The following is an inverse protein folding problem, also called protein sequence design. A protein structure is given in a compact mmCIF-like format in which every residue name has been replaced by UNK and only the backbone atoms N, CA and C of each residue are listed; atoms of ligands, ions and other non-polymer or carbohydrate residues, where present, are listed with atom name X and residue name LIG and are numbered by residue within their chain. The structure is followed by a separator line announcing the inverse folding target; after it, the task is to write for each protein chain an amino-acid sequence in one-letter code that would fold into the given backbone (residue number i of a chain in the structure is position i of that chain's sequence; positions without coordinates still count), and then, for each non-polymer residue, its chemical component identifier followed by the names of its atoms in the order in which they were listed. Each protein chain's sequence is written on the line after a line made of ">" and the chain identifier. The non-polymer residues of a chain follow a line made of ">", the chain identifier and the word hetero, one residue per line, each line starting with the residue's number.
data_IF_225526550310
#
_entry.id   IF_225526550310
#
_cell.length_a   1.000
_cell.length_b   1.000
_cell.length_c   1.000
_cell.angle_alpha   90.00
_cell.angle_beta   90.00
_cell.angle_gamma   90.00
#
_symmetry.space_group_name_H-M   'P 1'
#
loop_
_entity.id
_entity.type
_entity.pdbx_description
1 polymer ?
#
# COMPACT_ATOMS: atom_id res chain seq x y z
N UNK A 1 -17.23 -16.00 21.02
CA UNK A 1 -15.71 -15.93 20.52
C UNK A 1 -15.05 -14.94 20.24
N UNK A 2 -13.44 -14.66 20.96
CA UNK A 2 -13.06 -13.73 21.16
C UNK A 2 -12.85 -13.00 19.61
N UNK A 3 -12.61 -11.67 19.51
CA UNK A 3 -12.47 -11.33 18.11
C UNK A 3 -11.34 -11.02 17.70
N UNK A 4 -11.01 -11.73 16.33
CA UNK A 4 -9.58 -11.70 15.82
C UNK A 4 -8.71 -10.60 16.31
N UNK A 5 -7.78 -10.56 16.22
CA UNK A 5 -7.11 -9.30 16.58
C UNK A 5 -5.52 -10.08 17.22
N UNK A 6 -4.46 -9.21 17.35
CA UNK A 6 -3.22 -9.00 18.12
C UNK A 6 -2.49 -8.64 19.23
N UNK A 7 -1.55 -8.95 19.94
CA UNK A 7 -1.20 -8.54 20.35
C UNK A 7 -0.51 -7.17 21.25
N UNK A 8 -0.90 -6.19 21.57
CA UNK A 8 -0.47 -5.10 21.31
C UNK A 8 -1.20 -3.71 20.53
N UNK A 9 -0.48 -2.63 19.86
CA UNK A 9 -1.12 -1.66 19.04
C UNK A 9 -1.91 -0.71 20.14
N UNK A 10 -2.76 0.38 19.08
CA UNK A 10 -3.32 1.55 19.35
C UNK A 10 -4.68 1.52 19.06
N UNK A 11 -5.12 2.40 19.36
CA UNK A 11 -6.22 3.36 19.01
C UNK A 11 -6.70 4.49 18.50
N UNK A 12 -5.95 5.16 17.48
CA UNK A 12 -5.82 6.26 16.95
C UNK A 12 -7.32 7.12 16.78
N UNK A 13 -7.30 8.59 16.21
CA UNK A 13 -8.07 9.03 15.76
C UNK A 13 -8.07 8.65 14.23
N UNK A 14 -9.67 8.05 14.07
CA UNK A 14 -9.53 7.52 12.83
C UNK A 14 -9.75 8.24 11.67
N UNK A 15 -10.70 9.46 11.80
CA UNK A 15 -10.99 10.49 10.52
C UNK A 15 -11.29 9.71 9.61
N UNK A 16 -11.94 8.53 9.18
CA UNK A 16 -12.86 8.21 8.10
C UNK A 16 -13.93 9.14 7.72
N UNK A 17 -14.39 9.27 8.77
CA UNK A 17 -15.96 9.98 8.51
C UNK A 17 -15.74 11.19 7.84
N UNK A 18 -14.96 11.88 7.03
CA UNK A 18 -14.14 12.70 6.07
C UNK A 18 -14.88 12.65 5.33
N UNK A 19 -14.52 11.25 4.60
CA UNK A 19 -14.44 10.76 3.32
C UNK A 19 -15.19 9.44 3.05
N UNK A 20 -15.15 8.60 4.20
CA UNK A 20 -16.29 7.12 4.06
C UNK A 20 -17.30 7.37 3.04
N UNK A 21 -18.05 8.35 3.69
CA UNK A 21 -19.63 8.18 2.98
C UNK A 21 -19.69 8.61 1.22
N UNK A 22 -18.20 9.48 0.68
CA UNK A 22 -18.01 10.15 -0.81
C UNK A 22 -17.68 8.74 -1.29
N UNK A 23 -18.87 8.36 -2.59
CA UNK A 23 -18.60 7.67 -3.64
C UNK A 23 -16.96 7.93 -3.99
N UNK A 24 -16.79 6.86 -4.64
CA UNK A 24 -15.32 6.94 -6.31
C UNK A 24 -16.04 7.78 -7.27
N UNK A 25 -15.16 9.34 -7.17
CA UNK A 25 -15.27 9.71 -8.51
C UNK A 25 -14.18 9.81 -9.58
N UNK A 26 -14.19 9.58 -10.84
CA UNK A 26 -13.34 9.79 -11.82
C UNK A 26 -12.77 11.27 -11.69
N UNK A 27 -11.16 11.10 -11.74
CA UNK A 27 -10.77 11.95 -12.15
C UNK A 27 -9.55 11.43 -13.05
N UNK A 28 -9.96 12.61 -14.46
CA UNK A 28 -9.07 12.95 -15.78
C UNK A 28 -8.14 14.14 -15.51
N UNK A 29 -7.31 13.60 -15.37
CA UNK A 29 -5.80 14.77 -15.38
C UNK A 29 -6.04 15.70 -17.19
N UNK A 30 -5.32 16.79 -17.19
CA UNK A 30 -5.42 17.57 -17.66
C UNK A 30 -4.11 17.80 -18.20
N UNK A 31 -2.82 17.94 -17.16
CA UNK A 31 -1.77 17.94 -17.48
C UNK A 31 -0.93 16.83 -17.93
N UNK A 32 0.57 16.96 -18.17
CA UNK A 32 1.68 15.67 -18.56
C UNK A 32 1.15 14.71 -17.50
N UNK A 33 1.44 13.21 -17.72
CA UNK A 33 1.68 12.62 -16.55
C UNK A 33 3.19 11.74 -16.39
N UNK A 34 3.57 11.94 -15.43
CA UNK A 34 4.81 11.64 -15.03
C UNK A 34 4.88 10.02 -14.51
N UNK A 35 5.25 8.95 -15.46
CA UNK A 35 5.70 7.96 -14.60
C UNK A 35 7.11 7.53 -14.02
N UNK A 36 7.55 7.41 -12.73
CA UNK A 36 8.78 7.16 -12.47
C UNK A 36 8.86 5.37 -12.47
N UNK A 37 10.42 5.36 -13.08
CA UNK A 37 10.52 3.86 -13.29
C UNK A 37 10.57 2.90 -12.24
N UNK A 38 10.86 3.40 -10.98
CA UNK A 38 11.10 2.72 -9.85
C UNK A 38 9.61 2.84 -8.93
N UNK A 39 8.74 2.54 -9.12
CA UNK A 39 7.13 2.57 -8.57
C UNK A 39 7.35 1.39 -8.25
N UNK A 40 7.94 0.18 -7.46
CA UNK A 40 8.10 -1.40 -6.81
C UNK A 40 9.41 -1.52 -5.97
N UNK A 41 9.26 -2.25 -5.43
CA UNK A 41 10.68 -3.06 -4.92
C UNK A 41 11.48 -3.79 -5.96
N UNK A 42 12.63 -3.88 -6.08
CA UNK A 42 13.38 -4.65 -6.99
C UNK A 42 14.01 -4.14 -7.72
N UNK A 43 14.09 -4.59 -9.40
CA UNK A 43 14.88 -3.51 -10.13
C UNK A 43 13.98 -2.85 -11.04
N UNK A 44 14.22 -1.23 -11.10
CA UNK A 44 13.55 -0.43 -11.63
C UNK A 44 12.76 -0.75 -13.35
N UNK A 45 11.89 -0.65 -13.86
CA UNK A 45 11.57 -0.72 -15.41
C UNK A 45 12.42 -0.27 -16.16
N UNK A 46 12.40 -0.86 -17.26
CA UNK A 46 12.96 -0.02 -18.54
C UNK A 46 12.26 0.44 -19.19
N UNK A 47 12.46 1.48 -20.15
CA UNK A 47 11.53 2.24 -20.94
C UNK A 47 11.57 0.97 -22.24
N UNK A 48 10.53 0.99 -22.93
CA UNK A 48 10.62 0.83 -24.29
C UNK A 48 10.19 1.82 -25.31
N UNK A 49 9.62 2.79 -24.67
CA UNK A 49 9.26 4.32 -25.63
C UNK A 49 10.51 4.92 -25.48
N UNK A 50 10.60 6.01 -26.76
CA UNK A 50 11.46 7.10 -26.40
C UNK A 50 10.69 8.61 -26.88
N UNK A 51 11.74 9.39 -27.29
CA UNK A 51 10.74 10.95 -27.43
C UNK A 51 10.25 10.98 -28.68
N UNK A 52 9.01 11.34 -28.42
CA UNK A 52 8.17 11.46 -29.96
C UNK A 52 7.00 10.34 -30.50
N UNK A 53 7.71 9.22 -29.48
CA UNK A 53 6.26 8.24 -29.69
C UNK A 53 5.12 8.60 -29.68
N UNK A 54 4.10 8.05 -30.43
CA UNK A 54 2.49 8.59 -29.27
C UNK A 54 2.00 7.41 -28.91
N UNK A 55 1.50 7.18 -27.76
CA UNK A 55 0.87 5.96 -26.78
C UNK A 55 -0.42 6.20 -26.87
N UNK A 56 -1.17 4.99 -26.70
CA UNK A 56 -2.82 4.82 -25.79
C UNK A 56 -2.45 4.49 -24.50
N UNK A 57 -3.90 4.93 -23.86
CA UNK A 57 -3.42 4.61 -22.39
C UNK A 57 -3.91 2.88 -22.85
N UNK A 58 -3.70 2.13 -21.20
CA UNK A 58 -3.01 0.64 -21.75
C UNK A 58 -2.04 -0.05 -22.41
N UNK A 59 -1.50 1.04 -23.00
CA UNK A 59 -0.05 0.66 -24.03
C UNK A 59 0.98 0.41 -22.77
N UNK A 60 1.95 -0.80 -22.98
CA UNK A 60 3.56 -1.03 -22.29
C UNK A 60 4.37 0.19 -22.38
N UNK A 61 4.95 0.91 -22.07
CA UNK A 61 5.85 1.82 -22.14
C UNK A 61 6.99 1.81 -21.45
N UNK A 62 7.00 0.85 -20.13
CA UNK A 62 8.35 0.25 -20.05
C UNK A 62 8.03 -1.14 -19.65
N UNK A 63 9.12 -2.13 -20.03
CA UNK A 63 9.41 -3.54 -19.63
C UNK A 63 9.68 -3.42 -18.21
N UNK A 64 9.54 -4.69 -17.92
CA UNK A 64 10.52 -5.30 -16.25
C UNK A 64 11.73 -5.37 -16.32
N UNK A 65 12.61 -4.65 -15.60
CA UNK A 65 13.99 -4.74 -15.38
C UNK A 65 14.48 -5.90 -14.80
N UNK A 66 13.89 -7.02 -14.62
CA UNK A 66 14.42 -8.17 -13.72
C UNK A 66 13.57 -8.92 -13.05
N UNK A 67 14.01 -10.29 -12.30
CA UNK A 67 13.14 -11.13 -12.06
C UNK A 67 11.95 -10.44 -11.14
N UNK A 68 12.55 -9.77 -9.91
CA UNK A 68 11.61 -8.59 -8.92
C UNK A 68 11.67 -7.57 -10.30
N UNK A 69 10.97 -7.44 -10.76
CA UNK A 69 10.18 -6.34 -11.63
C UNK A 69 8.79 -6.54 -12.27
N UNK A 70 8.15 -5.38 -12.81
CA UNK A 70 7.05 -5.64 -13.40
C UNK A 70 6.77 -4.03 -14.82
N UNK A 71 6.19 -4.20 -15.64
CA UNK A 71 5.98 -3.69 -16.92
C UNK A 71 5.09 -2.28 -16.09
N UNK A 72 5.35 -1.09 -16.48
CA UNK A 72 4.86 -0.10 -16.92
C UNK A 72 3.40 0.45 -17.76
N UNK A 73 2.21 0.81 -17.98
CA UNK A 73 1.61 0.97 -19.04
C UNK A 73 0.95 2.63 -19.33
N UNK A 74 0.97 3.60 -20.31
CA UNK A 74 0.44 4.61 -20.18
C UNK A 74 -1.12 4.75 -19.55
N UNK A 75 -1.56 5.68 -18.84
CA UNK A 75 -2.33 5.97 -17.76
C UNK A 75 -3.54 6.71 -19.29
N UNK A 76 -2.68 7.56 -20.08
CA UNK A 76 -2.97 8.53 -20.67
C UNK A 76 -2.82 7.91 -22.54
N UNK A 77 -4.02 8.72 -23.31
CA UNK A 77 -3.30 8.88 -24.87
C UNK A 77 -2.39 10.39 -25.17
N UNK A 78 -1.63 10.18 -26.06
CA UNK A 78 -0.69 11.03 -25.99
C UNK A 78 0.45 10.76 -26.40
N UNK A 79 1.68 11.56 -26.47
CA UNK A 79 2.90 11.57 -26.81
C UNK A 79 3.92 11.83 -25.92
N UNK A 80 4.96 10.60 -26.00
CA UNK A 80 6.32 10.60 -25.35
C UNK A 80 7.21 12.19 -25.53
N UNK A 81 7.38 13.13 -24.44
CA UNK A 81 8.09 14.00 -24.16
C UNK A 81 9.97 13.62 -23.86
N UNK A 82 10.07 12.49 -23.35
CA UNK A 82 11.22 11.65 -22.63
C UNK A 82 11.15 11.43 -21.51
N UNK A 83 12.45 10.88 -20.95
CA UNK A 83 12.94 10.29 -19.79
C UNK A 83 13.52 11.44 -18.95
N UNK A 84 13.12 11.77 -18.10
CA UNK A 84 13.07 13.27 -17.21
C UNK A 84 13.21 12.68 -15.64
N UNK A 85 14.14 13.59 -15.09
CA UNK A 85 14.21 13.61 -13.70
C UNK A 85 12.94 14.27 -12.91
N UNK A 86 11.81 13.63 -12.34
CA UNK A 86 11.21 14.18 -11.45
C UNK A 86 11.42 13.72 -9.53
N UNK A 87 10.51 14.53 -9.28
CA UNK A 87 10.48 14.21 -7.31
C UNK A 87 9.48 13.13 -7.50
N UNK A 88 10.06 12.02 -6.54
CA UNK A 88 9.40 11.00 -5.46
C UNK A 88 8.64 11.51 -4.85
N UNK A 89 7.55 10.97 -4.02
CA UNK A 89 7.04 10.90 -2.82
C UNK A 89 8.04 10.73 -1.51
N UNK A 90 8.94 9.93 -1.83
CA UNK A 90 10.14 9.61 -0.61
C UNK A 90 10.67 10.62 -0.74
N UNK A 91 11.12 11.66 -1.42
CA UNK A 91 12.22 12.98 -1.74
C UNK A 91 13.31 12.66 -2.32
N UNK A 92 12.98 12.11 -3.61
CA UNK A 92 14.24 11.48 -4.09
C UNK A 92 13.68 11.98 -5.76
N UNK A 93 15.08 12.53 -6.73
CA UNK A 93 14.67 12.83 -8.20
C UNK A 93 15.07 11.29 -8.55
N UNK A 94 14.05 10.83 -9.21
CA UNK A 94 14.11 9.24 -10.20
C UNK A 94 13.91 9.88 -11.69
N UNK A 95 14.32 8.62 -11.96
CA UNK A 95 13.72 8.87 -13.94
C UNK A 95 13.02 8.59 -14.33
N UNK A 96 12.00 9.25 -14.85
CA UNK A 96 10.60 9.27 -14.86
C UNK A 96 9.93 9.40 -16.78
N UNK A 97 9.64 8.54 -16.96
CA UNK A 97 8.86 8.74 -18.51
C UNK A 97 7.80 10.09 -18.50
N UNK A 98 7.78 11.16 -19.18
CA UNK A 98 6.64 12.19 -19.04
C UNK A 98 5.89 11.45 -20.74
N UNK A 99 4.44 11.95 -20.18
CA UNK A 99 4.00 12.06 -21.38
C UNK A 99 2.96 12.94 -21.63
N UNK A 100 3.00 14.19 -22.47
CA UNK A 100 1.59 14.63 -23.22
C UNK A 100 0.59 14.34 -23.33
N UNK A 101 0.13 14.81 -22.47
CA UNK A 101 -1.36 14.34 -22.08
C UNK A 101 -2.50 14.86 -23.57
N UNK A 102 -3.06 14.07 -24.42
CA UNK A 102 -3.69 14.71 -25.29
C UNK A 102 -5.48 14.87 -25.39
N UNK A 103 -5.78 14.84 -24.02
CA UNK A 103 -6.84 14.63 -23.61
C UNK A 103 -7.99 13.65 -24.18
N UNK A 104 -7.87 13.24 -24.91
CA UNK A 104 -8.78 11.95 -25.93
C UNK A 104 -8.78 10.82 -25.50
N UNK A 105 -7.75 10.51 -24.16
CA UNK A 105 -8.23 8.90 -23.78
C UNK A 105 -8.37 7.81 -24.10
N UNK A 106 -7.79 7.73 -25.60
CA UNK A 106 -7.85 6.56 -26.40
C UNK A 106 -7.48 5.22 -25.78
N UNK A 107 -8.19 4.26 -25.61
CA UNK A 107 -7.14 3.36 -25.05
C UNK A 107 -7.23 2.13 -25.95
N UNK A 108 -5.98 0.88 -25.71
CA UNK A 108 -5.76 0.14 -26.34
C UNK A 108 -6.83 -0.78 -26.52
N UNK A 109 -7.44 -1.73 -27.57
CA UNK A 109 -8.49 -2.74 -27.56
C UNK A 109 -7.40 -3.66 -26.14
N UNK A 110 -8.52 -4.27 -25.08
CA UNK A 110 -7.65 -4.74 -24.12
C UNK A 110 -9.03 -6.75 -24.57
N UNK A 111 -7.91 -7.66 -24.37
CA UNK A 111 -8.32 -9.25 -24.60
C UNK A 111 -9.07 -9.58 -23.10
N UNK A 112 -10.46 -9.64 -23.00
CA UNK A 112 -11.19 -10.28 -21.55
C UNK A 112 -10.56 -12.19 -22.56
N UNK A 113 -10.65 -12.67 -21.07
CA UNK A 113 -10.42 -14.01 -20.98
C UNK A 113 -11.54 -14.87 -19.77
N UNK A 114 -11.85 -16.10 -20.24
CA UNK A 114 -12.32 -16.81 -19.19
C UNK A 114 -11.65 -17.41 -18.01
N UNK A 115 -12.05 -17.60 -16.73
CA UNK A 115 -10.62 -18.19 -15.66
C UNK A 115 -10.49 -19.40 -15.74
N UNK A 116 -11.56 -20.44 -16.98
CA UNK A 116 -11.54 -21.72 -16.89
C UNK A 116 -10.57 -21.97 -18.14
N UNK A 117 -10.32 -20.99 -19.19
CA UNK A 117 -9.13 -21.27 -20.16
C UNK A 117 -7.76 -21.39 -20.05
N UNK A 118 -7.80 -20.73 -18.79
CA UNK A 118 -6.78 -20.15 -18.72
C UNK A 118 -5.84 -21.19 -17.65
N UNK A 119 -3.99 -21.39 -17.95
CA UNK A 119 -3.01 -22.52 -16.81
C UNK A 119 -3.05 -21.31 -16.03
N UNK A 120 -2.43 -21.95 -14.89
CA UNK A 120 -1.64 -21.16 -13.84
C UNK A 120 -0.29 -20.60 -13.97
N UNK A 121 0.09 -20.82 -15.36
CA UNK A 121 1.68 -20.23 -15.54
C UNK A 121 0.42 -18.83 -16.51
N UNK A 122 -0.49 -18.93 -17.45
CA UNK A 122 -1.06 -17.48 -18.35
C UNK A 122 -1.63 -16.60 -17.13
N UNK A 123 -2.10 -17.31 -16.29
CA UNK A 123 -2.81 -16.37 -14.76
C UNK A 123 -1.29 -15.46 -14.58
N UNK A 124 -0.43 -15.70 -13.74
CA UNK A 124 0.64 -15.34 -13.59
C UNK A 124 1.58 -14.81 -14.90
N UNK A 125 1.60 -15.02 -15.79
CA UNK A 125 2.17 -14.02 -16.60
C UNK A 125 1.32 -12.95 -17.02
N UNK A 126 0.04 -12.97 -17.02
CA UNK A 126 -1.15 -11.85 -17.47
C UNK A 126 -1.13 -10.69 -15.72
N UNK A 127 -0.79 -11.33 -14.87
CA UNK A 127 -0.62 -10.61 -13.76
C UNK A 127 0.51 -9.70 -13.33
N UNK A 128 2.10 -10.66 -14.22
CA UNK A 128 3.32 -9.72 -14.44
C UNK A 128 3.18 -8.80 -15.71
N UNK A 129 2.67 -9.14 -16.37
CA UNK A 129 2.19 -8.32 -18.00
C UNK A 129 1.66 -6.87 -17.42
N UNK A 130 -0.16 -7.43 -17.09
CA UNK A 130 -0.77 -5.94 -16.32
C UNK A 130 -0.29 -5.06 -14.95
N UNK A 131 1.14 -5.72 -14.86
CA UNK A 131 2.20 -4.79 -14.20
C UNK A 131 1.78 -4.61 -12.48
N UNK A 132 1.18 -5.48 -11.99
CA UNK A 132 0.39 -5.97 -10.54
C UNK A 132 1.68 -5.99 -10.03
N UNK A 133 1.17 -5.07 -8.57
CA UNK A 133 1.97 -4.72 -7.76
C UNK A 133 1.82 -4.38 -5.75
N UNK A 134 1.99 -5.01 -5.01
CA UNK A 134 0.98 -4.62 -3.50
C UNK A 134 1.28 -3.32 -3.54
N UNK A 135 -0.43 -3.02 -3.75
CA UNK A 135 -0.67 -1.41 -3.29
C UNK A 135 -1.55 -1.43 -1.82
N UNK A 136 -1.30 -2.10 -1.22
CA UNK A 136 -1.10 -1.70 0.54
C UNK A 136 0.21 -1.44 0.67
N UNK A 137 1.46 -1.36 0.06
CA UNK A 137 2.54 -1.21 1.08
C UNK A 137 3.72 -0.90 -0.05
N UNK A 138 4.97 -1.65 0.00
CA UNK A 138 5.97 -0.92 -0.52
C UNK A 138 5.75 -1.88 -2.54
N UNK A 139 5.06 -2.29 -2.67
CA UNK A 139 4.73 -2.21 -3.92
C UNK A 139 5.37 -3.54 -4.56
N UNK A 140 5.81 -5.02 -3.64
CA UNK A 140 6.37 -5.68 -4.38
C UNK A 140 5.23 -6.76 -5.51
N UNK A 141 6.04 -7.24 -6.32
CA UNK A 141 5.58 -7.59 -7.65
C UNK A 141 4.64 -8.73 -7.17
N UNK A 142 3.21 -9.25 -7.68
CA UNK A 142 2.47 -9.96 -7.39
C UNK A 142 2.72 -11.53 -7.76
N UNK A 143 2.87 -11.14 -8.98
CA UNK A 143 3.12 -12.66 -9.82
C UNK A 143 4.41 -13.47 -8.85
N UNK A 144 5.58 -12.55 -8.49
CA UNK A 144 6.67 -12.96 -7.80
C UNK A 144 5.91 -13.99 -6.35
N UNK A 145 5.40 -13.05 -5.64
CA UNK A 145 4.33 -13.42 -4.43
C UNK A 145 3.71 -14.57 -4.45
N UNK A 146 2.64 -14.97 -5.56
CA UNK A 146 2.15 -15.53 -6.03
C UNK A 146 2.37 -16.82 -6.88
N UNK A 147 4.14 -17.50 -6.97
CA UNK A 147 4.67 -18.40 -7.17
C UNK A 147 5.68 -18.51 -6.22
N UNK A 148 5.34 -18.90 -4.77
CA UNK A 148 6.17 -19.47 -3.68
C UNK A 148 6.81 -20.68 -4.42
N UNK A 149 7.94 -20.91 -3.62
CA UNK A 149 9.14 -22.35 -4.35
C UNK A 149 7.92 -23.58 -3.81
N UNK A 150 7.37 -23.37 -3.05
CA UNK A 150 6.45 -24.97 -3.02
C UNK A 150 4.93 -24.40 -2.87
N UNK A 151 4.40 -24.26 -3.91
CA UNK A 151 2.64 -23.73 -3.91
C UNK A 151 1.77 -24.74 -3.16
N UNK A 152 2.18 -26.04 -2.55
CA UNK A 152 1.68 -26.42 -2.10
C UNK A 152 1.66 -26.67 -0.74
N UNK A 153 2.25 -25.94 0.00
CA UNK A 153 2.53 -25.64 1.28
C UNK A 153 1.34 -24.34 1.60
N UNK A 154 0.82 -23.62 0.46
CA UNK A 154 0.08 -22.57 1.18
C UNK A 154 -1.24 -22.85 1.23
N UNK A 155 -1.83 -22.38 2.63
CA UNK A 155 -2.95 -23.02 2.82
C UNK A 155 -4.34 -21.66 3.19
N UNK A 156 -3.40 -20.55 3.38
CA UNK A 156 -4.25 -19.46 3.41
C UNK A 156 -3.98 -18.02 2.09
N UNK A 157 -4.80 -17.71 1.70
CA UNK A 157 -4.61 -16.25 1.10
C UNK A 157 -5.57 -15.12 1.70
N UNK A 158 -5.03 -14.51 2.50
CA UNK A 158 -5.87 -13.20 2.72
C UNK A 158 -5.94 -12.06 2.30
N UNK A 159 -6.98 -11.73 1.98
CA UNK A 159 -7.35 -10.29 1.56
C UNK A 159 -6.99 -9.29 2.56
N UNK A 160 -6.52 -8.28 2.54
CA UNK A 160 -6.62 -7.51 3.78
C UNK A 160 -7.06 -6.11 2.97
N UNK A 161 -8.33 -6.00 4.06
CA UNK A 161 -9.18 -5.33 3.63
C UNK A 161 -9.69 -4.30 5.17
N UNK A 162 -9.19 -4.49 5.94
CA UNK A 162 -8.16 -4.02 7.34
C UNK A 162 -8.51 -2.53 7.16
N UNK A 163 -7.75 -1.64 6.41
CA UNK A 163 -6.89 -0.38 6.02
C UNK A 163 -7.17 0.05 7.18
N UNK A 164 -6.41 0.47 8.59
CA UNK A 164 -6.28 0.18 9.77
C UNK A 164 -5.75 1.43 9.82
N UNK A 165 -4.94 2.16 8.70
CA UNK A 165 -4.29 3.52 8.79
C UNK A 165 -5.10 4.90 8.73
N UNK A 166 -5.25 5.83 9.50
CA UNK A 166 -6.08 6.93 9.80
C UNK A 166 -6.26 7.53 8.68
N UNK A 167 -7.50 8.36 8.30
CA UNK A 167 -8.11 8.85 7.19
C UNK A 167 -8.18 8.29 5.87
N UNK A 168 -7.62 7.38 5.84
CA UNK A 168 -8.01 6.35 4.49
C UNK A 168 -8.82 5.75 4.07
N UNK A 169 -9.82 5.53 3.25
CA UNK A 169 -10.83 5.18 2.94
C UNK A 169 -11.39 4.45 1.36
N UNK A 170 -10.48 4.56 0.82
CA UNK A 170 -9.79 3.86 -0.39
C UNK A 170 -10.44 2.57 -0.94
N UNK A 171 -9.93 1.54 0.32
CA UNK A 171 -10.32 0.53 0.56
C UNK A 171 -11.45 -0.13 0.36
N UNK A 172 -12.03 0.41 1.82
CA UNK A 172 -13.61 0.48 1.90
C UNK A 172 -14.75 0.88 1.19
N UNK A 173 -13.99 1.83 0.46
CA UNK A 173 -15.12 2.24 -1.04
C UNK A 173 -14.87 1.25 -2.19
N UNK A 174 -13.65 0.84 -2.04
CA UNK A 174 -13.73 -0.45 -3.31
C UNK A 174 -14.75 -1.52 -2.60
N UNK A 175 -14.56 -1.87 -1.67
CA UNK A 175 -15.30 -2.89 -1.06
C UNK A 175 -16.91 -2.77 -0.84
N UNK A 176 -17.02 -1.86 -0.77
CA UNK A 176 -18.92 -1.19 -1.06
C UNK A 176 -19.24 -0.90 -2.48
N UNK A 177 -18.35 -0.52 -3.24
CA UNK A 177 -18.94 0.10 -4.67
C UNK A 177 -18.70 -1.42 -5.34
N UNK A 178 -17.63 -1.72 -5.42
CA UNK A 178 -16.93 -2.90 -6.10
C UNK A 178 -16.44 -4.45 -5.88
N UNK A 179 -17.66 -4.78 -4.68
CA UNK A 179 -17.33 -5.79 -4.10
C UNK A 179 -17.05 -7.28 -4.69
N UNK A 180 -17.44 -7.41 -5.93
CA UNK A 180 -17.33 -8.45 -6.73
C UNK A 180 -16.48 -8.68 -7.51
N UNK A 181 -15.95 -7.84 -7.50
CA UNK A 181 -14.43 -7.87 -8.58
C UNK A 181 -13.59 -7.99 -7.03
N UNK A 182 -13.75 -7.45 -5.89
CA UNK A 182 -12.98 -8.48 -4.87
C UNK A 182 -12.93 -9.99 -4.70
N UNK A 183 -14.26 -10.37 -4.53
CA UNK A 183 -14.28 -11.82 -4.52
C UNK A 183 -13.84 -12.48 -5.93
N UNK A 184 -13.97 -12.05 -7.25
CA UNK A 184 -13.33 -12.45 -8.55
C UNK A 184 -11.97 -12.74 -8.64
N UNK A 185 -12.00 -11.95 -7.94
CA UNK A 185 -9.43 -11.70 -7.82
C UNK A 185 -9.18 -12.64 -7.25
N UNK A 186 -10.18 -13.18 -5.95
CA UNK A 186 -9.60 -13.85 -4.99
C UNK A 186 -9.95 -15.30 -5.45
N UNK A 187 -10.61 -15.36 -6.22
CA UNK A 187 -11.38 -16.39 -7.07
C UNK A 187 -9.73 -16.64 -7.93
N UNK A 188 -9.66 -15.80 -9.01
CA UNK A 188 -8.66 -15.93 -9.64
C UNK A 188 -7.51 -16.14 -8.87
N UNK A 189 -7.13 -15.54 -7.82
CA UNK A 189 -5.43 -16.32 -6.87
C UNK A 189 -5.87 -17.62 -6.17
N UNK A 190 -7.00 -18.19 -6.26
CA UNK A 190 -6.98 -19.19 -5.75
C UNK A 190 -6.99 -20.77 -6.47
N UNK A 191 -6.90 -20.16 -7.64
CA UNK A 191 -6.93 -21.34 -8.63
C UNK A 191 -5.23 -21.87 -8.90
N UNK A 192 -3.89 -20.42 -8.77
CA UNK A 192 -3.09 -21.08 -8.17
C UNK A 192 -2.59 -22.22 -7.07
N UNK A 193 -3.65 -22.28 -6.29
CA UNK A 193 -3.16 -23.39 -4.95
C UNK A 193 -4.37 -24.17 -4.71
N UNK A 194 -4.46 -25.12 -5.02
CA UNK A 194 -5.24 -26.68 -4.95
C UNK A 194 -5.81 -26.16 -4.18
N UNK A 195 -5.75 -26.06 -2.03
CA UNK A 195 -6.15 -26.40 -1.40
C UNK A 195 -6.20 -25.30 -0.55
N UNK A 196 -5.83 -24.15 -0.84
CA UNK A 196 -5.84 -22.69 0.01
C UNK A 196 -7.23 -22.29 0.09
N UNK A 197 -7.13 -21.81 1.41
CA UNK A 197 -9.05 -21.24 1.68
C UNK A 197 -8.75 -19.15 1.41
N UNK A 198 -9.51 -18.78 0.90
CA UNK A 198 -9.51 -17.34 0.80
C UNK A 198 -9.95 -17.00 2.04
N UNK A 199 -9.76 -15.97 2.78
CA UNK A 199 -10.06 -15.24 3.97
C UNK A 199 -10.12 -13.50 3.05
N UNK A 200 -11.15 -12.63 3.50
CA UNK A 200 -11.22 -11.74 3.09
C UNK A 200 -11.25 -10.93 4.75
N UNK A 201 -10.82 -10.33 5.27
CA UNK A 201 -10.10 -9.31 6.53
C UNK A 201 -10.80 -8.41 6.46
N UNK A 202 -11.39 -8.18 7.14
CA UNK A 202 -12.29 -6.20 7.45
C UNK A 202 -12.47 -6.26 8.75
N UNK A 203 -11.61 -5.10 9.23
CA UNK A 203 -12.11 -4.55 10.38
C UNK A 203 -13.28 -3.89 11.28
N UNK A 204 -13.78 -4.46 12.34
CA UNK A 204 -15.62 -4.42 12.81
C UNK A 204 -16.40 -2.86 12.89
N UNK A 205 -15.75 -1.96 12.47
CA UNK A 205 -15.97 -0.91 11.91
C UNK A 205 -16.06 -0.47 11.11
N UNK A 206 -16.46 -1.23 9.78
CA UNK A 206 -16.88 -1.60 8.62
C UNK A 206 -17.82 -2.38 8.61
N UNK A 207 -19.07 -2.75 9.32
CA UNK A 207 -20.20 -3.41 9.07
C UNK A 207 -20.93 -4.02 7.74
N UNK A 208 -21.50 -2.82 6.84
CA UNK A 208 -21.90 -3.15 5.76
C UNK A 208 -21.21 -3.74 4.63
N UNK A 209 -19.57 -3.10 4.78
CA UNK A 209 -18.50 -4.07 4.05
C UNK A 209 -19.04 -5.58 4.59
N UNK A 210 -18.91 -5.57 6.40
CA UNK A 210 -18.68 -6.93 5.88
C UNK A 210 -20.07 -8.08 5.67
N UNK A 211 -21.14 -7.13 5.58
CA UNK A 211 -22.28 -8.02 5.93
C UNK A 211 -22.82 -8.20 4.10
N UNK A 212 -22.09 -7.04 3.32
CA UNK A 212 -22.27 -7.04 1.87
C UNK A 212 -21.64 -8.27 1.13
N UNK A 213 -19.82 -8.25 2.21
CA UNK A 213 -19.13 -9.41 1.94
C UNK A 213 -19.52 -10.91 2.22
N UNK A 214 -19.94 -11.06 3.10
CA UNK A 214 -20.55 -12.16 3.68
C UNK A 214 -21.74 -13.21 2.51
N UNK A 215 -22.46 -11.89 2.50
CA UNK A 215 -23.73 -12.32 1.18
C UNK A 215 -22.96 -12.70 -0.06
N UNK A 216 -22.25 -12.10 -0.47
CA UNK A 216 -21.76 -12.51 -1.82
C UNK A 216 -20.42 -13.68 -1.75
N UNK A 217 -19.78 -14.06 -0.60
CA UNK A 217 -19.50 -15.22 -0.40
C UNK A 217 -20.15 -16.44 -0.10
N UNK A 218 -21.36 -16.48 0.32
CA UNK A 218 -22.25 -17.51 1.33
C UNK A 218 -21.89 -18.93 0.54
N UNK A 219 -22.13 -18.98 -0.83
CA UNK A 219 -22.41 -20.47 -1.83
C UNK A 219 -20.22 -20.30 -2.49
N UNK A 220 -19.64 -19.84 -1.69
CA UNK A 220 -18.62 -20.24 -2.21
C UNK A 220 -17.46 -20.96 -0.72
N UNK A 221 -17.30 -22.09 -0.82
CA UNK A 221 -16.71 -23.32 -0.41
C UNK A 221 -15.84 -22.95 -0.02
N UNK A 222 -14.26 -22.21 -0.40
CA UNK A 222 -12.81 -21.80 -0.37
C UNK A 222 -13.11 -20.46 0.26
N UNK A 223 -14.20 -19.40 0.29
CA UNK A 223 -13.88 -17.95 0.49
C UNK A 223 -14.94 -17.82 1.84
N UNK A 224 -14.07 -17.48 2.93
CA UNK A 224 -14.56 -16.81 3.93
C UNK A 224 -14.12 -15.09 4.71
N UNK A 225 -15.19 -14.51 5.06
CA UNK A 225 -15.10 -13.26 5.67
C UNK A 225 -14.38 -13.64 7.22
N UNK A 226 -13.15 -12.86 7.50
CA UNK A 226 -12.80 -12.48 8.64
C UNK A 226 -13.21 -11.70 9.96
N UNK A 227 -14.07 -10.97 10.46
CA UNK A 227 -14.07 -9.87 11.16
C UNK A 227 -13.22 -9.59 12.27
N UNK A 228 -12.42 -8.56 11.74
CA UNK A 228 -11.11 -8.39 12.85
C UNK A 228 -11.22 -7.17 14.10
N UNK A 229 -10.50 -7.09 14.68
CA UNK A 229 -10.84 -5.78 15.26
C UNK A 229 -10.63 -4.64 15.13
N UNK A 230 -11.19 -3.62 15.22
CA UNK A 230 -10.60 -1.85 14.63
C UNK A 230 -9.42 -1.93 15.86
N UNK A 231 -8.20 -1.34 15.27
CA UNK A 231 -6.77 -1.40 16.18
C UNK A 231 -5.79 -1.46 14.89
N UNK A 232 -4.98 -0.39 15.49
CA UNK A 232 -3.56 -0.32 14.52
C UNK A 232 -2.14 -1.21 15.33
N UNK A 233 -1.73 -1.34 14.31
CA UNK A 233 -1.79 -1.49 13.06
C UNK A 233 -2.40 -3.22 12.41
N UNK A 234 -3.47 -3.50 13.08
CA UNK A 234 -4.66 -4.76 12.00
C UNK A 234 -4.25 -5.34 10.85
N UNK A 235 -4.28 -4.24 10.21
CA UNK A 235 -3.54 -4.46 8.60
C UNK A 235 -2.04 -4.59 8.30
N UNK A 236 -1.39 -4.68 9.19
CA UNK A 236 -0.10 -5.34 9.36
C UNK A 236 0.32 -6.64 8.42
N UNK A 237 0.96 -6.64 7.86
CA UNK A 237 1.09 -8.20 7.40
C UNK A 237 1.16 -9.26 8.71
N UNK A 238 2.15 -9.05 9.23
CA UNK A 238 2.39 -10.40 10.41
C UNK A 238 1.59 -10.34 11.56
N UNK A 239 0.65 -9.15 11.83
CA UNK A 239 -0.24 -8.69 12.87
C UNK A 239 -1.51 -9.55 11.88
N UNK A 240 -1.96 -9.19 10.97
CA UNK A 240 -3.24 -10.05 10.43
C UNK A 240 -2.62 -11.01 9.82
N UNK A 241 -1.82 -11.96 9.45
CA UNK A 241 -1.20 -13.60 9.55
C UNK A 241 -1.93 -14.07 11.06
N UNK A 242 -1.30 -13.33 12.08
CA UNK A 242 -2.02 -14.20 13.29
C UNK A 242 -2.92 -13.86 13.76
N UNK A 243 -3.80 -12.91 13.48
CA UNK A 243 -5.10 -12.62 13.74
C UNK A 243 -6.28 -13.45 13.09
N UNK A 244 -5.78 -13.49 11.73
CA UNK A 244 -7.26 -14.29 11.09
C UNK A 244 -6.79 -15.74 10.76
N UNK A 245 -4.83 -16.49 11.34
CA UNK A 245 -4.83 -18.00 10.99
C UNK A 245 -4.14 -18.16 12.62
N UNK A 246 -3.96 -17.50 13.59
CA UNK A 246 -2.53 -17.20 14.71
C UNK A 246 -1.36 -18.16 14.35
N UNK A 247 -0.95 -17.66 13.21
CA UNK A 247 0.19 -18.35 13.09
C UNK A 247 1.11 -16.67 12.93
N UNK A 248 2.64 -16.95 13.20
CA UNK A 248 3.40 -16.02 14.32
C UNK A 248 4.84 -16.29 12.88
N UNK A 249 4.95 -14.43 12.38
CA UNK A 249 6.42 -15.10 11.66
C UNK A 249 7.05 -13.51 11.43
N UNK A 250 8.33 -13.85 11.85
CA UNK A 250 9.40 -12.93 12.39
C UNK A 250 10.20 -12.15 11.00
N UNK A 251 10.88 -11.48 11.30
CA UNK A 251 11.65 -10.38 10.10
C UNK A 251 12.21 -11.12 8.87
N UNK A 252 12.67 -12.48 9.44
CA UNK A 252 13.68 -13.03 8.67
C UNK A 252 12.99 -14.50 7.79
N UNK A 253 11.46 -13.99 7.98
CA UNK A 253 10.64 -15.02 7.76
C UNK A 253 9.42 -14.61 6.15
N UNK A 254 9.37 -15.02 5.42
CA UNK A 254 8.40 -14.87 4.49
C UNK A 254 6.69 -15.14 4.53
N UNK A 255 5.09 -14.58 4.49
CA UNK A 255 4.37 -15.01 4.81
C UNK A 255 4.24 -16.47 4.27
N UNK A 256 4.61 -17.00 3.11
CA UNK A 256 5.14 -18.13 2.40
C UNK A 256 5.63 -19.16 3.59
N UNK A 257 6.38 -19.02 4.34
CA UNK A 257 6.95 -19.74 4.96
C UNK A 257 6.23 -20.89 6.08
N UNK A 258 5.13 -19.63 6.71
CA UNK A 258 3.92 -20.18 7.53
C UNK A 258 2.61 -20.87 6.59
N UNK A 259 2.51 -20.66 5.10
CA UNK A 259 1.33 -20.88 4.26
C UNK A 259 0.48 -20.04 4.12
N UNK A 260 0.95 -18.84 4.14
CA UNK A 260 0.10 -17.65 4.12
C UNK A 260 0.52 -17.15 2.93
N UNK A 261 -0.39 -15.93 2.25
CA UNK A 261 -0.49 -15.19 1.42
C UNK A 261 -1.20 -14.03 1.73
N UNK A 262 -0.58 -12.47 1.58
CA UNK A 262 -1.40 -11.58 1.86
C UNK A 262 -1.52 -10.77 0.85
N UNK A 263 -2.60 -10.14 0.35
CA UNK A 263 -2.68 -9.06 -0.71
C UNK A 263 -3.59 -8.16 0.03
N UNK A 264 -3.30 -6.76 -0.66
CA UNK A 264 -4.28 -5.51 -0.66
C UNK A 264 -5.96 -5.75 -1.32
N UNK A 265 -6.73 -5.35 -0.71
CA UNK A 265 -7.91 -5.63 -1.51
C UNK A 265 -7.85 -4.67 -3.05
N UNK A 266 -6.91 -3.16 -3.41
CA UNK A 266 -6.87 -3.35 -4.46
C UNK A 266 -5.81 -3.69 -5.38
N UNK A 267 -5.15 -4.80 -4.94
CA UNK A 267 -3.89 -5.73 -5.79
C UNK A 267 -5.25 -6.74 -5.96
N UNK A 268 -5.85 -7.38 -5.60
CA UNK A 268 -6.78 -8.55 -5.55
C UNK A 268 -7.73 -7.85 -6.75
N UNK A 269 -8.26 -6.32 -6.90
CA UNK A 269 -8.99 -6.61 -7.94
C UNK A 269 -8.15 -6.14 -9.31
N UNK A 270 -7.06 -5.75 -9.39
CA UNK A 270 -5.84 -5.34 -9.98
C UNK A 270 -5.80 -6.91 -10.81
N UNK A 271 -5.78 -7.64 -9.96
CA UNK A 271 -5.30 -9.29 -10.43
C UNK A 271 -6.25 -9.45 -11.07
N UNK A 272 -7.86 -9.56 -10.85
CA UNK A 272 -9.11 -9.82 -11.60
C UNK A 272 -9.37 -8.78 -12.66
N UNK A 273 -8.92 -7.58 -12.71
CA UNK A 273 -8.61 -6.51 -13.82
C UNK A 273 -7.45 -7.05 -15.05
N UNK A 274 -6.18 -7.75 -14.43
CA UNK A 274 -5.73 -7.88 -15.55
C UNK A 274 -5.45 -9.44 -16.13
N UNK A 275 -5.92 -10.45 -15.51
CA UNK A 275 -6.21 -11.65 -15.84
C UNK A 275 -7.46 -11.72 -16.56
N UNK A 276 -8.57 -11.14 -16.30
CA UNK A 276 -9.83 -11.78 -17.16
C UNK A 276 -10.22 -10.61 -17.86
N UNK A 277 -9.65 -9.06 -17.61
CA UNK A 277 -10.48 -7.96 -18.41
C UNK A 277 -9.38 -7.28 -19.30
N UNK A 278 -8.18 -8.23 -19.18
CA UNK A 278 -7.15 -8.15 -19.90
C UNK A 278 -6.50 -6.43 -19.76
N UNK A 279 -7.18 -5.46 -18.48
CA UNK A 279 -6.45 -4.18 -18.29
C UNK A 279 -5.04 -3.75 -17.20
N UNK A 280 -4.05 -3.60 -17.92
CA UNK A 280 -3.38 -3.46 -16.84
C UNK A 280 -3.54 -2.15 -15.67
N UNK A 281 -2.46 -2.74 -14.92
CA UNK A 281 -2.67 -1.27 -13.21
C UNK A 281 -1.75 0.15 -13.86
N UNK A 282 -2.86 0.84 -14.35
CA UNK A 282 -2.81 2.25 -14.84
C UNK A 282 -3.72 3.18 -14.15
N UNK A 283 -4.07 3.07 -12.94
CA UNK A 283 -5.03 3.53 -12.23
C UNK A 283 -5.24 3.19 -11.04
N UNK A 284 -5.47 4.09 -9.82
CA UNK A 284 -6.15 3.13 -8.54
C UNK A 284 -7.13 4.29 -7.62
N UNK A 285 -7.98 4.34 -6.57
CA UNK A 285 -8.99 4.83 -5.70
C UNK A 285 -7.50 5.29 -4.77
N UNK A 286 -7.74 6.60 -4.91
CA UNK A 286 -6.50 7.71 -4.04
C UNK A 286 -7.77 8.43 -2.97
N UNK A 287 -7.55 8.53 -1.87
CA UNK A 287 -8.13 9.20 -0.91
C UNK A 287 -7.38 10.53 -0.55
N UNK A 288 -8.16 11.55 -0.84
CA UNK A 288 -7.87 13.09 -0.62
C UNK A 288 -8.49 13.35 0.56
N UNK A 289 -7.93 13.50 1.61
CA UNK A 289 -8.29 13.77 3.18
C UNK A 289 -7.61 14.70 4.53
N UNK A 290 -7.76 14.73 5.51
CA UNK A 290 -7.43 15.90 5.89
C UNK A 290 -7.72 16.61 6.72
N UNK A 291 -8.06 17.65 7.57
CA UNK A 291 -8.35 19.14 7.84
C UNK A 291 -7.80 20.12 7.31
N UNK A 292 -6.72 19.98 6.68
CA UNK A 292 -6.15 21.00 5.43
C UNK A 292 -7.17 20.86 4.28
N UNK A 293 -7.19 19.82 3.59
CA UNK A 293 -8.23 20.02 2.45
C UNK A 293 -9.84 20.80 2.97
N UNK A 294 -9.92 21.03 1.34
CA UNK A 294 -11.48 21.84 1.77
C UNK A 294 -12.53 20.34 1.31
N UNK A 295 -12.38 19.48 0.19
CA UNK A 295 -13.52 18.87 -0.33
C UNK A 295 -12.78 17.13 0.41
N UNK A 296 -12.90 16.07 0.98
CA UNK A 296 -12.05 15.63 1.42
C UNK A 296 -12.97 14.49 0.79
N UNK A 297 -12.27 13.39 -0.22
CA UNK A 297 -13.30 12.95 -1.27
C UNK A 297 -12.21 11.41 -1.37
N UNK A 298 -12.57 10.58 -2.65
CA UNK A 298 -12.17 9.34 -2.69
C UNK A 298 -11.89 9.38 -4.33
N UNK A 299 -10.89 9.88 -5.07
CA UNK A 299 -10.59 10.26 -6.52
C UNK A 299 -10.16 8.56 -7.31
N UNK A 300 -10.60 8.38 -8.29
CA UNK A 300 -10.26 7.10 -9.26
C UNK A 300 -9.35 7.75 -10.35
N UNK A 301 -7.76 7.40 -9.89
CA UNK A 301 -6.89 8.37 -10.20
C UNK A 301 -5.98 8.24 -11.34
N UNK A 302 -5.69 8.41 -12.92
CA UNK A 302 -4.66 7.67 -13.71
C UNK A 302 -3.18 7.89 -13.02
N UNK A 303 -2.45 6.57 -13.31
CA UNK A 303 -1.26 6.61 -12.84
C UNK A 303 -0.60 7.57 -13.56
N UNK A 304 0.76 8.90 -12.53
CA UNK A 304 1.27 9.96 -13.47
C UNK A 304 0.46 10.88 -12.90
N UNK A 305 -0.41 10.87 -12.40
CA UNK A 305 -1.02 12.40 -12.48
C UNK A 305 -0.61 13.32 -11.06
N UNK A 306 -0.22 14.50 -11.24
CA UNK A 306 0.23 15.50 -10.16
C UNK A 306 -0.52 15.50 -9.37
N UNK A 307 -0.02 15.47 -7.89
CA UNK A 307 -0.87 15.89 -6.75
C UNK A 307 -1.57 17.13 -6.87
N UNK A 308 -1.43 17.97 -7.82
CA UNK A 308 -1.40 19.09 -7.69
C UNK A 308 -2.87 19.44 -8.00
N UNK A 309 -3.19 18.56 -9.37
CA UNK A 309 -4.51 18.31 -10.26
C UNK A 309 -5.89 18.01 -8.83
N UNK A 310 -4.85 17.22 -8.23
CA UNK A 310 -6.10 16.26 -7.15
C UNK A 310 -6.22 17.19 -6.43
N UNK A 311 -5.17 18.23 -5.78
CA UNK A 311 -5.88 19.36 -4.57
C UNK A 311 -6.42 20.04 -5.10
N UNK A 312 -6.64 20.20 -6.39
CA UNK A 312 -7.37 21.21 -7.05
C UNK A 312 -9.03 20.82 -7.03
N UNK A 313 -9.18 19.38 -7.37
CA UNK A 313 -10.12 18.70 -7.84
C UNK A 313 -10.99 18.53 -6.31
N UNK A 314 -10.12 18.03 -5.01
CA UNK A 314 -10.98 18.21 -4.11
C UNK A 314 -11.00 20.09 -3.45
N UNK A 315 -11.11 20.70 -4.22
CA UNK A 315 -11.70 22.12 -3.62
C UNK A 315 -10.35 22.97 -3.48
N UNK A 316 -9.30 22.51 -3.69
CA UNK A 316 -8.24 23.03 -2.81
C UNK A 316 -7.87 23.58 -1.45
N UNK A 317 -6.63 23.45 -1.30
CA UNK A 317 -6.37 23.52 0.39
C UNK A 317 -6.51 25.04 1.17
N UNK A 318 -7.25 24.66 2.21
CA UNK A 318 -7.19 25.27 3.32
C UNK A 318 -6.17 26.91 3.71
N UNK A 319 -6.76 27.93 4.17
CA UNK A 319 -5.62 29.00 4.41
C UNK A 319 -4.13 28.38 4.69
N UNK A 320 -3.92 27.44 5.48
CA UNK A 320 -2.74 27.30 6.65
C UNK A 320 -2.57 25.58 6.55
N UNK A 321 -1.59 24.99 5.70
CA UNK A 321 -1.08 23.61 6.01
C UNK A 321 0.13 23.48 6.76
N UNK A 322 0.47 22.53 7.63
CA UNK A 322 1.16 22.65 8.43
C UNK A 322 1.85 21.43 8.25
N UNK A 323 1.70 19.79 6.78
CA UNK A 323 2.09 18.91 6.76
C UNK A 323 0.82 18.68 5.75
N UNK A 324 1.85 18.04 4.51
CA UNK A 324 1.22 17.08 3.58
C UNK A 324 1.62 15.81 3.92
N UNK A 325 1.31 14.76 3.35
CA UNK A 325 1.88 13.06 3.45
C UNK A 325 1.30 12.40 2.05
N UNK A 326 2.20 11.77 1.93
CA UNK A 326 1.60 10.39 0.93
C UNK A 326 1.65 9.05 1.67
N UNK A 327 0.48 9.01 1.82
CA UNK A 327 -0.22 7.68 2.61
C UNK A 327 -0.82 8.01 3.93
N UNK A 328 -1.00 7.02 4.91
CA UNK A 328 -1.53 7.73 5.95
C UNK A 328 -0.55 8.27 6.67
N UNK A 329 -1.07 8.35 8.21
CA UNK A 329 -0.72 9.29 9.16
C UNK A 329 0.77 8.47 9.80
N UNK A 330 0.28 7.32 9.98
CA UNK A 330 1.92 6.48 10.59
C UNK A 330 2.93 5.85 10.04
N UNK A 331 2.18 5.34 8.88
CA UNK A 331 3.41 5.11 8.01
C UNK A 331 3.75 5.52 6.75
N UNK A 332 3.29 6.40 6.29
CA UNK A 332 2.87 7.62 5.16
C UNK A 332 4.91 8.56 5.04
N UNK A 333 4.86 9.29 3.73
CA UNK A 333 6.34 10.37 3.82
C UNK A 333 5.57 11.54 4.08
N UNK A 334 6.04 12.28 4.74
CA UNK A 334 5.82 13.68 4.75
C UNK A 334 6.65 14.09 3.71
N UNK A 335 5.77 15.08 3.10
CA UNK A 335 6.13 15.86 1.54
C UNK A 335 6.64 17.11 1.67
N UNK A 336 7.65 17.85 1.07
CA UNK A 336 7.95 19.02 0.73
C UNK A 336 7.42 19.76 -0.11
N UNK A 337 6.95 18.88 -0.96
CA UNK A 337 6.77 19.75 -2.35
C UNK A 337 5.72 18.85 -2.71
N UNK A 338 4.35 19.82 -3.53
CA UNK A 338 3.56 19.04 -3.81
C UNK A 338 2.92 18.82 -5.19
N UNK A 339 4.72 18.77 -5.86
CA UNK A 339 4.57 18.30 -7.54
C UNK A 339 4.73 17.02 -7.63
N UNK A 340 3.91 16.14 -7.08
CA UNK A 340 4.70 14.63 -6.99
C UNK A 340 3.60 13.53 -7.56
N UNK A 341 3.97 12.83 -8.84
CA UNK A 341 3.34 11.77 -9.24
C UNK A 341 2.46 10.97 -8.54
N UNK A 342 1.14 10.34 -8.57
CA UNK A 342 0.42 9.56 -8.40
C UNK A 342 1.22 8.18 -8.74
N UNK A 343 1.40 7.24 -8.31
CA UNK A 343 2.03 5.86 -8.98
C UNK A 343 1.14 4.50 -8.59
N UNK A 344 1.87 3.76 -8.77
CA UNK A 344 0.66 2.53 -7.95
C UNK A 344 0.76 2.34 -6.80
N UNK A 345 1.14 2.50 -5.80
CA UNK A 345 1.51 2.05 -4.64
C UNK A 345 0.45 3.43 -3.60
N UNK A 346 0.31 4.75 -4.63
CA UNK A 346 -0.31 6.11 -3.77
C UNK A 346 -1.44 5.62 -3.28
N UNK A 347 -1.75 5.62 -1.97
CA UNK A 347 -3.12 5.02 -1.22
C UNK A 347 -3.82 6.20 -1.02
N UNK A 348 -3.49 7.53 -0.80
CA UNK A 348 -3.78 8.70 -0.24
C UNK A 348 -2.79 9.58 -0.01
N UNK A 349 -3.33 11.04 -0.25
CA UNK A 349 -2.90 12.54 0.26
C UNK A 349 -3.34 12.72 1.26
N UNK A 350 -2.93 13.24 2.59
CA UNK A 350 -3.84 14.06 3.29
C UNK A 350 -2.79 15.19 3.32
N UNK A 351 -3.72 16.24 3.88
CA UNK A 351 -3.35 17.56 4.64
C UNK A 351 -3.88 18.13 5.81
N UNK A 352 -2.75 18.41 6.64
CA UNK A 352 -3.24 18.76 7.97
C UNK A 352 -3.11 20.38 8.83
N UNK A 353 -3.38 20.58 9.21
CA UNK A 353 -3.28 21.87 9.79
C UNK A 353 -2.23 21.99 10.65
N UNK A 354 -2.56 20.56 11.16
CA UNK A 354 -1.44 20.66 12.93
C UNK A 354 -0.33 19.92 12.17
N UNK A 355 1.13 19.88 12.78
CA UNK A 355 1.73 19.33 12.77
C UNK A 355 2.21 18.53 14.23
N UNK A 356 1.27 17.49 14.45
CA UNK A 356 1.70 16.56 15.71
C UNK A 356 3.04 15.89 16.16
N UNK A 357 3.79 15.86 15.30
CA UNK A 357 5.51 15.57 14.68
C UNK A 357 5.93 16.42 15.52
N UNK A 358 5.86 17.68 14.79
CA UNK A 358 7.01 18.93 14.76
C UNK A 358 6.47 19.26 16.27
N UNK A 359 5.19 19.77 16.42
CA UNK A 359 4.76 20.15 18.09
C UNK A 359 5.31 19.38 19.24
N UNK A 360 5.32 17.89 18.64
CA UNK A 360 6.17 17.12 19.70
C UNK A 360 7.81 17.62 19.87
N UNK A 361 8.20 17.90 19.31
CA UNK A 361 9.49 17.89 19.43
C UNK A 361 10.02 19.53 20.41
N UNK A 362 8.77 20.23 20.45
CA UNK A 362 8.84 21.92 21.39
C UNK A 362 8.81 21.00 22.76
N UNK A 363 7.91 19.86 23.05
CA UNK A 363 7.73 19.57 24.60
C UNK A 363 8.24 18.02 24.45
N UNK A 364 9.33 17.81 23.99
CA UNK A 364 10.17 16.27 23.99
C UNK A 364 11.03 16.64 25.19
N UNK A 365 10.46 15.28 25.93
CA UNK A 365 12.00 15.01 27.83
C UNK A 365 12.82 13.92 27.56
N UNK A 366 13.05 13.54 28.74
CA UNK A 366 13.85 12.66 28.69
C UNK A 366 12.57 11.57 28.94
N UNK A 367 13.08 10.26 28.74
CA UNK A 367 12.45 8.66 29.06
C UNK A 367 12.49 8.96 30.39
N UNK A 368 10.71 8.52 30.91
CA UNK A 368 10.13 8.19 32.10
C UNK A 368 10.16 6.60 32.57
N UNK A 369 10.60 6.14 31.75
CA UNK A 369 10.89 4.59 32.02
C UNK A 369 9.11 3.79 32.40
N UNK A 370 8.55 4.58 31.68
CA UNK A 370 6.65 4.06 32.03
C UNK A 370 6.42 2.64 31.29
N UNK A 371 7.18 2.19 30.53
CA UNK A 371 7.05 0.84 29.53
C UNK A 371 6.26 1.50 28.70
N UNK A 372 5.26 1.91 28.38
CA UNK A 372 4.20 2.43 27.55
C UNK A 372 4.40 1.95 26.04
N UNK A 373 5.60 2.10 25.74
CA UNK A 373 5.93 1.69 24.26
C UNK A 373 6.05 0.11 24.08
N UNK A 374 5.86 -0.53 25.23
CA UNK A 374 6.77 -1.79 24.92
C UNK A 374 5.47 -2.44 25.34
N UNK A 375 4.24 -1.73 25.70
CA UNK A 375 2.58 -2.57 25.84
C UNK A 375 2.01 -2.46 24.75
N UNK A 376 2.88 -1.79 24.20
CA UNK A 376 2.06 -1.96 22.67
C UNK A 376 2.12 -1.75 21.23
N UNK A 377 3.73 -2.16 21.47
CA UNK A 377 4.66 -2.43 20.59
C UNK A 377 4.24 -4.41 19.86
N UNK A 378 3.40 -4.20 18.37
CA UNK A 378 3.34 -5.27 17.75
C UNK A 378 4.19 -6.42 17.23
N UNK A 379 5.87 -5.89 17.43
CA UNK A 379 6.93 -6.98 17.31
C UNK A 379 7.74 -7.56 18.80
N UNK A 380 6.65 -7.13 19.75
CA UNK A 380 7.28 -7.56 21.46
C UNK A 380 8.74 -7.15 21.20
N UNK A 381 9.38 -6.08 20.53
CA UNK A 381 10.58 -5.38 21.27
C UNK A 381 10.49 -4.34 22.02
N UNK A 382 11.52 -3.59 22.80
CA UNK A 382 11.65 -2.54 24.15
C UNK A 382 11.99 -1.11 23.22
N UNK A 383 11.28 -0.78 22.60
CA UNK A 383 11.38 0.49 21.62
C UNK A 383 12.36 1.83 22.44
N UNK A 384 12.19 1.77 23.39
CA UNK A 384 13.10 2.70 24.31
C UNK A 384 14.50 2.31 24.08
N UNK A 385 14.52 1.15 24.30
CA UNK A 385 16.10 0.70 24.57
C UNK A 385 16.72 0.60 23.44
N UNK A 386 16.19 0.52 22.24
CA UNK A 386 16.66 0.50 20.89
C UNK A 386 16.68 1.51 20.21
N UNK A 387 15.62 2.35 20.75
CA UNK A 387 16.11 3.79 20.43
C UNK A 387 17.29 4.63 20.86
N UNK A 388 17.78 4.22 22.16
CA UNK A 388 19.26 4.81 22.87
C UNK A 388 19.69 4.22 22.35
N UNK A 389 19.98 2.95 21.87
CA UNK A 389 21.29 2.09 20.95
C UNK A 389 21.34 2.61 19.88
N UNK A 390 20.23 3.07 18.72
CA UNK A 390 20.25 3.55 17.45
C UNK A 390 21.14 5.19 17.81
N UNK A 391 20.58 6.05 18.98
CA UNK A 391 21.13 7.13 19.46
C UNK A 391 22.42 7.16 19.53
N UNK A 392 23.05 6.06 19.97
CA UNK A 392 24.48 5.81 20.14
C UNK A 392 25.21 5.18 18.73
N UNK A 393 24.62 5.10 18.13
CA UNK A 393 25.64 4.11 17.18
C UNK A 393 25.66 2.73 17.38
N UNK A 394 24.76 2.00 18.57
CA UNK A 394 25.45 1.19 18.96
C UNK A 394 25.03 -0.34 17.62
N UNK A 395 24.84 -0.58 16.48
CA UNK A 395 24.46 -1.59 15.93
C UNK A 395 24.36 -3.05 16.24
N UNK A 396 25.60 -3.39 17.05
CA UNK A 396 25.28 -4.75 17.34
C UNK A 396 24.82 -4.79 18.64
N UNK A 397 24.54 -3.99 19.58
CA UNK A 397 23.52 -4.06 20.57
C UNK A 397 22.36 -4.01 20.20
N UNK A 398 22.05 -3.12 18.85
CA UNK A 398 20.39 -3.19 18.45
C UNK A 398 19.77 -4.77 17.87
N UNK A 399 20.91 -5.07 17.09
CA UNK A 399 20.51 -6.16 16.59
C UNK A 399 20.36 -7.73 17.63
N UNK A 400 21.67 -7.18 18.50
CA UNK A 400 21.12 -8.73 19.74
C UNK A 400 19.89 -8.21 20.81
N UNK A 401 19.32 -7.14 20.66
CA UNK A 401 18.14 -6.51 21.08
C UNK A 401 16.75 -7.00 20.24
N UNK A 402 16.70 -7.70 19.24
CA UNK A 402 15.48 -8.37 18.43
C UNK A 402 15.31 -6.95 17.55
N UNK A 403 16.61 -5.95 17.40
CA UNK A 403 15.81 -4.29 16.58
C UNK A 403 15.92 -4.74 15.16
N UNK A 404 15.56 -5.28 14.96
CA UNK A 404 15.17 -5.86 13.14
C UNK A 404 13.30 -6.46 13.26
N UNK A 405 13.41 -7.23 14.35
CA UNK A 405 11.80 -7.46 14.54
C UNK A 405 10.96 -6.14 14.26
N UNK A 406 11.55 -5.03 14.53
CA UNK A 406 10.43 -3.70 14.45
C UNK A 406 10.05 -3.58 12.97
N UNK A 407 8.60 -3.51 13.30
CA UNK A 407 8.04 -3.00 11.77
C UNK A 407 7.87 -1.85 11.17
N UNK A 408 8.03 -0.91 12.17
CA UNK A 408 7.88 0.04 11.69
C UNK A 408 7.15 1.47 11.88
N UNK A 409 5.88 0.40 12.66
CA UNK A 409 4.48 0.94 12.53
C UNK A 409 3.94 2.31 13.34
N UNK A 410 5.21 2.97 13.74
CA UNK A 410 4.23 4.30 14.74
C UNK A 410 3.97 3.94 16.00
N UNK A 411 3.47 2.87 16.33
CA UNK A 411 3.01 2.62 17.54
C UNK A 411 3.59 3.77 18.91
N UNK A 412 4.90 2.89 19.21
CA UNK A 412 5.86 3.48 20.10
C UNK A 412 6.13 5.34 20.30
N UNK A 413 6.44 5.78 19.04
CA UNK A 413 6.42 7.48 19.18
C UNK A 413 5.19 7.85 19.63
N UNK A 414 4.00 7.28 18.95
CA UNK A 414 2.30 7.54 19.09
C UNK A 414 2.15 7.84 20.78
N UNK A 415 2.43 6.69 21.56
CA UNK A 415 1.80 6.38 22.85
C UNK A 415 2.81 6.71 23.78
N UNK A 416 4.11 7.54 23.73
CA UNK A 416 5.14 7.94 23.96
C UNK A 416 4.67 9.42 25.08
N UNK A 417 4.59 9.35 26.33
CA UNK A 417 4.22 10.93 26.66
C UNK A 417 5.12 11.59 26.83
N UNK A 418 6.78 11.08 27.02
CA UNK A 418 7.76 11.93 26.79
C UNK A 418 7.96 12.34 25.30
N UNK A 419 6.96 12.45 24.31
CA UNK A 419 7.43 12.79 22.72
C UNK A 419 8.59 12.55 22.17
N UNK A 420 9.31 11.20 22.83
CA UNK A 420 10.49 10.58 21.71
C UNK A 420 10.07 10.20 20.51
N UNK A 421 11.17 10.58 19.87
CA UNK A 421 10.79 9.95 18.17
C UNK A 421 11.19 8.54 18.18
N UNK A 422 10.61 7.51 18.82
CA UNK A 422 11.67 6.58 18.83
C UNK A 422 11.47 5.35 17.48
N UNK A 423 10.32 5.67 16.84
CA UNK A 423 9.92 4.89 15.73
C UNK A 423 11.27 5.49 14.32
N UNK A 424 11.48 7.05 14.41
CA UNK A 424 12.86 7.73 13.89
C UNK A 424 13.84 6.83 14.19
N UNK A 425 14.38 6.61 15.29
CA UNK A 425 15.79 6.38 15.40
C UNK A 425 16.06 5.27 15.37
N UNK A 426 14.81 4.09 15.59
CA UNK A 426 14.79 2.59 15.41
C UNK A 426 15.31 2.35 13.69
N UNK A 427 13.92 3.49 12.74
CA UNK A 427 13.80 3.32 11.51
C UNK A 427 15.64 3.60 10.65
N UNK A 428 16.04 4.62 11.14
CA UNK A 428 17.30 4.86 11.02
C UNK A 428 18.85 3.71 11.42
N UNK A 429 18.47 3.57 12.47
CA UNK A 429 19.26 2.19 12.75
C UNK A 429 19.11 1.35 12.23
N UNK A 430 18.29 0.75 11.44
CA UNK A 430 17.68 -0.27 10.65
C UNK A 430 18.11 -0.62 9.44
N UNK A 431 18.05 0.54 8.78
CA UNK A 431 18.85 0.94 7.71
C UNK A 431 19.91 1.27 7.42
N UNK A 432 20.83 1.29 8.72
CA UNK A 432 22.32 1.25 8.58
C UNK A 432 22.71 -0.13 9.00
N UNK A 433 21.75 -1.14 9.54
CA UNK A 433 22.12 -2.39 9.85
C UNK A 433 21.73 -2.77 7.93
N UNK A 434 20.60 -2.68 6.95
CA UNK A 434 20.39 -3.55 6.06
C UNK A 434 21.56 -3.26 5.05
N UNK A 435 21.79 -1.51 5.37
CA UNK A 435 23.14 -1.06 4.00
C UNK A 435 24.38 -1.57 4.56
N UNK A 436 24.57 -1.80 5.66
CA UNK A 436 26.15 -2.78 6.34
C UNK A 436 25.87 -4.27 5.96
N UNK A 437 24.76 -5.16 5.69
CA UNK A 437 25.01 -6.53 5.26
C UNK A 437 24.68 -6.50 3.80
N UNK A 438 24.52 -5.65 2.72
CA UNK A 438 24.40 -5.35 1.42
C UNK A 438 25.85 -5.46 1.34
N UNK A 439 27.17 -4.76 2.21
CA UNK A 439 28.38 -4.31 1.39
C UNK A 439 29.10 -5.41 2.27
N UNK A 440 28.65 -6.56 2.44
CA UNK A 440 29.12 -8.15 2.61
C UNK A 440 29.09 -9.29 1.77
#
# INVERSE_FOLDING_TARGET
>A
MGKLTFRGGIHPYEGKELSKDHPIEKYLPKGDLVYPLSQHIGAPSVPCVKKGDSVLAGQKIADAGGFVSVPLHASVSGTVKGIEKHLNATGSMVDCIVIENDQQYQEVEYQESRLEDLTKEEILNRIKEGGVVGMGGAGFPTHVKLAPKDPSRIEYILVNGAECEPYITSDYRRMIEEPEKVVKGLQVILTLFDSAKGYICIEDNKPDCIAKMKELVKDIDRIEVKEVMTKYPQGGERTLIYAATGREINSGMLPADVGCVVDNVETVISVYKAVILGRPVNSRVVTMSGDGIKEPKNLLVLSGTDMSELIDAAGGLKAKIAKAISGGPMMGFALYDLHVPCTKTTSAFLFLEHDAVSEAQEIQTACINCGRCVSVCPGHVLPARLAKLAERGDMAGFEALDGMECCECGCCSYICPAKRPLTQSIKSMRKMVLASRRKK
#
